data_IF_601541269023
#
_entry.id   IF_601541269023
#
_cell.length_a   1.000
_cell.length_b   1.000
_cell.length_c   1.000
_cell.angle_alpha   90.00
_cell.angle_beta   90.00
_cell.angle_gamma   90.00
#
_symmetry.space_group_name_H-M   'P 1'
#
loop_
_entity.id
_entity.type
_entity.pdbx_description
1 polymer ?
#
# COMPACT_ATOMS: atom_id res chain seq x y z
N UNK A 1 49.46 -113.11 -22.35
CA UNK A 1 48.94 -113.90 -23.47
C UNK A 1 50.42 -114.08 -24.26
N UNK A 2 50.88 -115.13 -24.88
CA UNK A 2 52.33 -115.14 -25.55
C UNK A 2 52.21 -114.31 -26.83
N UNK A 3 52.91 -113.46 -27.30
CA UNK A 3 53.11 -113.05 -28.51
C UNK A 3 53.63 -114.25 -29.56
N UNK A 4 52.85 -113.72 -30.49
CA UNK A 4 53.38 -114.20 -32.14
C UNK A 4 53.27 -113.10 -33.28
N UNK A 5 53.94 -112.47 -33.83
CA UNK A 5 54.52 -111.71 -34.88
C UNK A 5 53.80 -111.87 -36.07
N UNK A 6 54.06 -110.79 -36.89
CA UNK A 6 53.36 -110.24 -38.14
C UNK A 6 53.80 -111.22 -39.22
N UNK A 7 53.04 -110.75 -39.87
CA UNK A 7 52.87 -111.10 -41.72
C UNK A 7 52.04 -112.16 -42.03
N UNK A 8 51.15 -111.41 -42.59
CA UNK A 8 50.73 -111.62 -44.25
C UNK A 8 49.56 -110.10 -44.70
N UNK A 9 50.02 -110.01 -45.64
CA UNK A 9 49.12 -108.86 -46.68
C UNK A 9 48.33 -109.40 -47.58
N UNK A 10 47.18 -109.00 -47.57
CA UNK A 10 45.98 -109.95 -48.19
C UNK A 10 46.11 -109.28 -49.91
N UNK A 11 46.18 -110.08 -50.35
CA UNK A 11 45.90 -109.65 -52.21
C UNK A 11 44.22 -109.99 -52.56
N UNK A 12 43.47 -109.15 -53.04
CA UNK A 12 42.12 -108.64 -53.27
C UNK A 12 41.58 -110.04 -53.71
N UNK A 13 40.26 -110.15 -53.51
CA UNK A 13 39.52 -111.19 -54.05
C UNK A 13 38.80 -110.16 -54.94
N UNK A 14 38.71 -111.56 -57.07
CA UNK A 14 38.36 -110.87 -57.76
C UNK A 14 37.17 -111.92 -57.82
N UNK A 15 35.66 -111.06 -58.00
CA UNK A 15 35.14 -111.24 -58.33
C UNK A 15 34.50 -111.25 -60.24
N UNK A 16 34.41 -112.38 -60.54
CA UNK A 16 34.45 -112.48 -62.11
C UNK A 16 32.67 -112.22 -62.22
N UNK A 17 32.39 -111.50 -63.03
CA UNK A 17 30.77 -111.09 -63.40
C UNK A 17 30.22 -112.48 -64.58
N UNK A 18 29.14 -113.10 -64.38
CA UNK A 18 28.34 -113.69 -65.76
C UNK A 18 27.36 -112.66 -66.45
N UNK A 19 27.29 -112.94 -68.07
CA UNK A 19 26.69 -111.74 -68.97
C UNK A 19 25.27 -111.94 -68.53
N UNK A 20 24.33 -110.79 -68.88
CA UNK A 20 23.05 -110.82 -68.78
C UNK A 20 22.72 -110.50 -70.31
N UNK A 21 21.46 -111.11 -71.06
CA UNK A 21 20.84 -110.80 -71.83
C UNK A 21 19.34 -111.11 -71.85
N UNK A 22 18.56 -110.50 -72.33
CA UNK A 22 17.87 -109.49 -73.23
C UNK A 22 16.40 -108.63 -72.66
N UNK A 23 16.11 -107.68 -72.67
CA UNK A 23 14.27 -107.57 -71.93
C UNK A 23 13.61 -108.53 -73.51
N UNK A 24 12.56 -108.47 -73.16
CA UNK A 24 11.14 -107.91 -73.88
C UNK A 24 10.19 -107.32 -73.70
N UNK A 25 9.47 -106.36 -74.33
CA UNK A 25 9.09 -105.53 -74.21
C UNK A 25 7.07 -106.08 -74.18
N UNK A 26 6.14 -105.04 -73.68
CA UNK A 26 4.48 -104.93 -73.91
C UNK A 26 3.85 -105.55 -72.69
N UNK A 27 3.03 -105.11 -72.27
CA UNK A 27 1.80 -104.40 -72.97
C UNK A 27 0.73 -103.58 -72.05
N UNK A 28 -0.08 -102.89 -72.32
CA UNK A 28 -1.65 -102.98 -71.89
C UNK A 28 -1.88 -101.63 -70.72
N UNK A 29 -2.40 -100.73 -70.75
CA UNK A 29 -3.50 -100.44 -71.54
C UNK A 29 -4.73 -100.33 -70.99
N UNK A 30 -5.69 -98.60 -70.86
CA UNK A 30 -6.65 -98.30 -70.87
C UNK A 30 -6.97 -97.21 -71.47
N UNK A 31 -7.81 -96.82 -72.17
CA UNK A 31 -9.67 -96.27 -72.59
C UNK A 31 -10.55 -96.14 -71.65
N UNK A 32 -11.07 -94.80 -71.93
CA UNK A 32 -12.71 -94.97 -71.37
C UNK A 32 -12.56 -93.45 -70.93
N UNK A 33 -13.98 -92.40 -70.63
CA UNK A 33 -14.98 -92.31 -71.60
C UNK A 33 -15.38 -90.94 -71.55
N UNK A 34 -16.83 -91.11 -72.38
CA UNK A 34 -17.47 -89.42 -72.55
C UNK A 34 -18.54 -88.95 -71.91
N UNK A 35 -18.37 -87.78 -72.09
CA UNK A 35 -19.85 -86.81 -71.90
C UNK A 35 -20.28 -86.47 -70.42
N UNK A 36 -20.44 -85.30 -69.83
CA UNK A 36 -21.63 -84.47 -70.67
C UNK A 36 -21.58 -83.26 -70.89
N UNK A 37 -21.45 -82.63 -71.63
CA UNK A 37 -21.30 -81.18 -72.52
C UNK A 37 -21.63 -80.12 -72.08
N UNK A 38 -21.30 -78.85 -72.55
CA UNK A 38 -21.37 -78.61 -73.31
C UNK A 38 -20.17 -76.91 -73.34
N UNK A 39 -19.13 -76.74 -73.83
CA UNK A 39 -17.80 -75.90 -74.03
C UNK A 39 -16.82 -77.07 -74.97
N UNK A 40 -16.71 -76.15 -76.17
CA UNK A 40 -15.94 -76.55 -77.18
C UNK A 40 -14.62 -75.97 -76.96
N UNK A 41 -13.94 -76.95 -76.48
CA UNK A 41 -12.35 -76.46 -76.29
C UNK A 41 -11.66 -77.42 -77.27
N UNK A 42 -11.63 -77.34 -78.42
CA UNK A 42 -10.19 -76.35 -78.80
C UNK A 42 -9.19 -76.79 -77.82
N UNK A 43 -7.96 -77.28 -79.12
CA UNK A 43 -6.74 -77.50 -78.12
C UNK A 43 -6.20 -76.47 -77.39
N UNK A 44 -5.55 -76.88 -76.50
CA UNK A 44 -4.65 -75.78 -75.71
C UNK A 44 -4.70 -74.70 -75.98
N UNK A 45 -5.96 -73.86 -75.62
CA UNK A 45 -5.95 -72.20 -76.35
C UNK A 45 -5.06 -70.97 -75.01
N UNK A 46 -3.92 -71.77 -74.41
CA UNK A 46 -2.82 -71.48 -73.49
C UNK A 46 -1.90 -72.63 -73.35
N UNK A 47 -0.80 -72.10 -73.45
CA UNK A 47 0.73 -73.18 -72.72
C UNK A 47 1.52 -71.91 -72.08
N UNK A 48 2.09 -71.85 -71.28
CA UNK A 48 3.83 -71.62 -70.50
C UNK A 48 3.65 -70.30 -71.40
N UNK A 49 2.59 -69.35 -71.15
CA UNK A 49 2.05 -67.63 -71.15
C UNK A 49 1.99 -67.12 -72.84
N UNK A 50 1.71 -68.03 -73.76
CA UNK A 50 1.43 -68.35 -74.88
C UNK A 50 -0.22 -68.96 -74.91
N UNK A 51 -0.93 -67.73 -75.58
CA UNK A 51 -2.67 -67.62 -75.56
C UNK A 51 -2.96 -67.98 -77.10
N UNK A 52 -4.03 -68.73 -77.48
CA UNK A 52 -4.59 -68.58 -79.14
C UNK A 52 -4.36 -70.32 -78.98
N UNK A 53 -4.38 -71.07 -80.07
CA UNK A 53 -3.92 -72.47 -80.62
C UNK A 53 -2.95 -72.39 -80.58
N UNK A 54 -2.28 -73.38 -79.36
CA UNK A 54 -0.61 -74.00 -79.30
C UNK A 54 -0.52 -75.12 -79.77
N UNK A 55 0.17 -75.09 -80.41
CA UNK A 55 0.77 -76.58 -80.91
C UNK A 55 2.03 -76.57 -80.07
N UNK A 56 2.40 -78.03 -79.47
CA UNK A 56 3.14 -78.25 -78.29
C UNK A 56 3.60 -79.26 -78.90
N UNK A 57 5.16 -78.57 -79.26
CA UNK A 57 6.34 -79.75 -79.48
C UNK A 57 7.49 -80.59 -78.48
N UNK A 58 8.26 -81.25 -78.71
CA UNK A 58 8.84 -82.44 -77.74
C UNK A 58 9.58 -81.97 -76.77
N UNK A 59 10.12 -79.94 -76.92
CA UNK A 59 10.84 -79.58 -76.05
C UNK A 59 9.95 -78.78 -74.81
N UNK A 60 8.33 -78.94 -75.73
CA UNK A 60 7.36 -78.31 -74.89
C UNK A 60 7.05 -78.88 -73.46
N UNK A 61 6.64 -80.29 -74.29
CA UNK A 61 6.46 -81.46 -73.64
C UNK A 61 7.43 -81.80 -72.30
N UNK A 62 9.03 -81.54 -72.86
CA UNK A 62 9.90 -81.89 -71.93
C UNK A 62 9.93 -80.49 -71.08
N UNK A 63 9.92 -79.34 -71.32
CA UNK A 63 9.68 -78.29 -70.41
C UNK A 63 8.38 -78.62 -69.43
N UNK A 64 7.26 -78.95 -69.60
CA UNK A 64 6.22 -79.17 -69.35
C UNK A 64 5.88 -79.84 -68.17
N UNK A 65 6.65 -81.07 -68.39
CA UNK A 65 7.07 -82.43 -67.45
C UNK A 65 8.19 -82.05 -66.88
N UNK A 66 8.97 -81.19 -67.36
CA UNK A 66 10.31 -80.99 -66.27
C UNK A 66 11.62 -82.29 -66.27
N UNK A 67 11.02 -83.09 -67.07
CA UNK A 67 11.87 -84.46 -67.04
C UNK A 67 12.46 -84.68 -68.46
N UNK A 68 13.64 -85.20 -68.91
CA UNK A 68 14.20 -85.87 -69.81
C UNK A 68 14.20 -87.08 -69.67
N UNK A 69 13.92 -88.55 -70.35
CA UNK A 69 14.39 -89.91 -69.85
C UNK A 69 15.92 -90.30 -70.02
N UNK A 70 16.45 -90.71 -69.13
CA UNK A 70 17.39 -91.41 -69.05
C UNK A 70 17.71 -92.68 -70.13
N UNK A 71 18.93 -92.20 -70.87
CA UNK A 71 18.83 -93.54 -72.11
C UNK A 71 20.23 -93.93 -71.56
N UNK A 72 21.34 -94.74 -72.05
CA UNK A 72 21.89 -95.66 -71.66
C UNK A 72 23.65 -95.04 -70.85
N UNK A 73 23.71 -94.14 -71.83
CA UNK A 73 25.00 -92.76 -70.84
C UNK A 73 24.60 -92.16 -69.75
N UNK A 74 23.22 -92.08 -69.46
CA UNK A 74 23.01 -91.55 -68.11
C UNK A 74 22.83 -91.86 -66.46
N UNK A 75 23.17 -93.82 -67.13
CA UNK A 75 23.15 -94.46 -65.97
C UNK A 75 24.55 -94.45 -64.82
N UNK A 76 24.91 -94.32 -63.93
CA UNK A 76 26.28 -94.45 -62.88
C UNK A 76 26.93 -95.44 -63.35
N UNK A 77 28.20 -95.33 -62.79
CA UNK A 77 29.05 -96.32 -63.27
C UNK A 77 29.04 -97.67 -62.62
N UNK A 78 28.49 -98.10 -61.19
CA UNK A 78 28.11 -98.76 -60.69
C UNK A 78 27.52 -100.09 -60.77
N UNK A 79 26.15 -99.41 -62.10
CA UNK A 79 25.28 -100.00 -62.84
C UNK A 79 26.56 -101.10 -63.52
N UNK A 80 27.57 -100.78 -63.77
CA UNK A 80 27.99 -101.84 -64.82
C UNK A 80 29.63 -102.51 -63.76
N UNK A 81 29.96 -101.95 -63.22
CA UNK A 81 31.43 -102.59 -62.73
C UNK A 81 31.14 -103.35 -61.17
N UNK A 82 30.31 -103.22 -60.52
CA UNK A 82 29.88 -103.83 -59.45
C UNK A 82 31.17 -103.90 -58.22
N UNK A 83 31.68 -102.65 -58.42
CA UNK A 83 32.99 -102.03 -57.49
C UNK A 83 32.53 -101.45 -56.02
N UNK A 84 32.67 -101.64 -54.62
CA UNK A 84 32.45 -100.65 -53.45
C UNK A 84 32.88 -99.30 -53.76
N UNK A 85 33.95 -98.96 -54.97
CA UNK A 85 34.20 -97.46 -54.86
C UNK A 85 32.81 -96.62 -55.18
N UNK A 86 31.90 -97.61 -56.31
CA UNK A 86 31.08 -96.69 -57.21
C UNK A 86 30.10 -96.51 -56.68
N UNK A 87 29.66 -97.13 -55.51
CA UNK A 87 28.11 -96.78 -54.55
C UNK A 87 28.50 -95.06 -54.09
N UNK A 88 27.38 -94.85 -54.91
CA UNK A 88 26.64 -93.00 -54.19
C UNK A 88 26.43 -93.84 -52.51
N UNK A 89 26.94 -93.01 -51.47
CA UNK A 89 26.51 -93.10 -50.30
C UNK A 89 27.05 -94.77 -49.65
N UNK A 90 28.21 -95.38 -49.64
CA UNK A 90 28.53 -96.39 -49.01
C UNK A 90 28.72 -96.46 -47.65
N UNK A 91 27.64 -97.78 -47.00
CA UNK A 91 28.36 -97.92 -45.80
C UNK A 91 30.20 -97.72 -45.03
N UNK A 92 29.58 -97.63 -44.18
CA UNK A 92 30.91 -97.22 -43.26
C UNK A 92 31.09 -98.64 -42.79
N UNK A 93 32.96 -98.90 -43.18
CA UNK A 93 33.09 -100.42 -42.51
C UNK A 93 34.89 -100.31 -41.67
N UNK A 94 34.57 -100.43 -40.31
CA UNK A 94 36.00 -100.14 -39.44
C UNK A 94 37.20 -100.61 -39.93
N UNK A 95 38.17 -100.25 -39.84
CA UNK A 95 39.49 -100.49 -40.36
C UNK A 95 40.51 -100.66 -39.84
N UNK A 96 40.39 -99.62 -38.37
CA UNK A 96 41.05 -99.07 -37.12
C UNK A 96 40.05 -99.13 -35.69
N UNK A 97 41.19 -99.81 -34.69
CA UNK A 97 40.47 -99.35 -33.67
C UNK A 97 40.30 -98.24 -33.08
N UNK A 98 39.81 -97.24 -33.40
CA UNK A 98 39.45 -95.96 -33.29
C UNK A 98 37.75 -95.77 -34.02
N UNK A 99 37.75 -96.93 -35.29
CA UNK A 99 36.34 -96.64 -35.65
C UNK A 99 35.36 -97.83 -34.76
N UNK A 100 35.95 -98.34 -33.19
CA UNK A 100 35.41 -98.94 -32.26
C UNK A 100 35.32 -98.22 -31.10
N UNK A 101 35.73 -96.92 -30.81
CA UNK A 101 36.09 -96.25 -29.51
C UNK A 101 36.96 -96.67 -28.96
N UNK A 102 38.01 -97.35 -29.20
CA UNK A 102 39.03 -98.53 -28.62
C UNK A 102 40.00 -97.24 -27.33
N UNK A 103 40.32 -97.11 -26.22
CA UNK A 103 40.74 -95.76 -25.85
C UNK A 103 42.62 -95.48 -26.61
N UNK A 104 42.70 -94.24 -26.13
CA UNK A 104 43.80 -93.64 -27.24
C UNK A 104 45.26 -94.52 -26.53
N UNK A 105 46.33 -94.11 -27.16
CA UNK A 105 47.49 -94.11 -26.24
C UNK A 105 47.86 -93.46 -25.85
N UNK A 106 47.48 -92.17 -25.22
CA UNK A 106 47.71 -90.81 -24.81
C UNK A 106 46.39 -91.31 -23.51
N UNK A 107 45.58 -91.88 -23.41
CA UNK A 107 44.40 -92.32 -22.12
C UNK A 107 45.65 -93.48 -21.50
N UNK A 108 46.09 -94.31 -21.63
CA UNK A 108 47.19 -95.28 -21.37
C UNK A 108 48.63 -94.39 -20.80
N UNK A 109 48.80 -93.28 -21.24
CA UNK A 109 49.67 -92.43 -20.80
C UNK A 109 49.59 -91.57 -19.37
N UNK A 110 48.21 -91.50 -19.47
CA UNK A 110 47.76 -90.74 -17.95
C UNK A 110 47.75 -91.93 -17.16
N UNK A 111 47.28 -93.20 -17.25
CA UNK A 111 47.56 -94.47 -16.59
C UNK A 111 48.53 -94.75 -15.64
N UNK A 112 50.04 -94.58 -16.35
CA UNK A 112 51.37 -94.76 -16.05
C UNK A 112 51.94 -93.47 -14.99
N UNK A 113 51.08 -92.15 -15.09
CA UNK A 113 51.46 -91.57 -14.57
C UNK A 113 50.26 -91.20 -12.99
N UNK A 114 49.62 -92.14 -12.96
CA UNK A 114 49.00 -92.26 -11.60
C UNK A 114 50.13 -93.01 -10.37
N UNK A 115 49.95 -92.12 -9.35
CA UNK A 115 51.13 -91.71 -8.05
C UNK A 115 50.80 -93.30 -7.77
N UNK A 116 51.79 -93.36 -7.64
CA UNK A 116 51.76 -95.08 -6.76
C UNK A 116 52.50 -94.50 -4.89
N UNK A 117 51.93 -95.58 -4.12
CA UNK A 117 52.11 -95.09 -2.52
C UNK A 117 53.27 -94.47 -2.01
N UNK A 118 54.71 -94.83 -2.60
CA UNK A 118 56.19 -94.97 -2.50
C UNK A 118 56.47 -93.16 -2.94
N UNK A 119 55.38 -92.50 -3.23
CA UNK A 119 55.80 -90.91 -3.46
C UNK A 119 54.86 -90.23 -2.88
N UNK A 120 54.35 -90.73 -1.96
CA UNK A 120 53.53 -89.99 -0.76
C UNK A 120 54.68 -89.36 0.48
N UNK A 121 55.72 -90.35 0.98
CA UNK A 121 56.80 -90.49 1.71
C UNK A 121 57.76 -89.15 0.79
N UNK A 122 57.92 -89.15 -0.17
CA UNK A 122 59.05 -87.97 -0.56
C UNK A 122 58.30 -86.87 -0.33
N UNK A 123 56.91 -86.45 -0.79
CA UNK A 123 55.92 -85.24 -0.83
C UNK A 123 55.84 -84.89 0.43
N UNK A 124 55.87 -85.42 1.12
CA UNK A 124 55.42 -85.44 3.49
C UNK A 124 56.97 -84.52 3.77
N UNK A 125 57.76 -85.27 3.00
CA UNK A 125 59.03 -84.43 3.80
C UNK A 125 59.33 -83.16 2.88
N UNK A 126 58.75 -82.75 2.27
CA UNK A 126 58.60 -81.71 1.41
C UNK A 126 58.22 -80.60 1.41
N UNK A 127 56.81 -81.07 2.53
CA UNK A 127 55.43 -80.16 2.81
C UNK A 127 55.99 -79.27 3.97
N UNK A 128 56.97 -79.78 5.09
CA UNK A 128 57.49 -79.66 6.45
C UNK A 128 58.55 -78.43 5.86
N UNK A 129 58.59 -77.33 5.85
CA UNK A 129 59.50 -76.37 5.40
C UNK A 129 60.63 -76.32 6.46
N UNK A 130 61.55 -77.40 6.80
CA UNK A 130 62.71 -77.40 7.97
C UNK A 130 63.62 -76.13 7.77
N UNK A 131 62.97 -75.40 8.39
CA UNK A 131 64.17 -73.77 8.62
C UNK A 131 64.94 -74.44 9.68
N UNK A 132 66.52 -74.27 9.43
CA UNK A 132 67.62 -74.87 10.52
C UNK A 132 67.42 -74.35 11.63
N UNK A 133 67.46 -75.13 12.97
CA UNK A 133 66.95 -74.47 13.89
C UNK A 133 65.97 -74.61 14.68
N UNK A 134 64.78 -74.92 14.33
CA UNK A 134 63.22 -75.39 14.92
C UNK A 134 62.92 -76.87 14.98
N UNK A 135 62.35 -77.14 15.79
CA UNK A 135 61.74 -78.70 16.88
C UNK A 135 60.25 -78.65 16.23
N UNK A 136 59.99 -80.05 15.75
CA UNK A 136 58.78 -80.38 15.04
C UNK A 136 57.58 -80.26 15.99
N UNK A 137 57.69 -79.46 17.30
CA UNK A 137 56.37 -79.47 18.04
C UNK A 137 56.18 -78.49 18.54
N UNK A 138 54.89 -77.51 18.75
CA UNK A 138 54.06 -76.93 19.56
C UNK A 138 54.92 -76.08 20.46
N UNK A 139 56.14 -75.59 20.05
CA UNK A 139 56.24 -74.36 21.15
C UNK A 139 57.18 -73.18 20.03
N UNK A 140 56.59 -72.33 19.67
CA UNK A 140 57.29 -71.87 18.98
C UNK A 140 56.94 -70.24 19.46
N UNK A 141 58.61 -69.91 20.31
CA UNK A 141 58.43 -68.59 20.37
C UNK A 141 60.15 -68.97 19.82
N UNK A 142 60.41 -67.77 18.68
CA UNK A 142 61.42 -67.53 18.24
C UNK A 142 62.62 -66.91 18.75
N UNK A 143 63.89 -67.56 18.44
CA UNK A 143 64.91 -66.85 19.26
C UNK A 143 64.84 -65.22 19.57
N UNK A 144 64.35 -64.24 18.47
CA UNK A 144 64.25 -63.07 18.88
C UNK A 144 62.56 -62.66 19.36
N UNK A 145 61.68 -63.89 19.69
CA UNK A 145 60.52 -63.48 20.93
C UNK A 145 61.36 -63.84 22.39
N UNK A 146 61.67 -64.91 22.05
CA UNK A 146 62.67 -65.50 23.32
C UNK A 146 63.60 -64.15 23.93
N UNK A 147 64.26 -63.32 23.09
CA UNK A 147 64.86 -62.38 23.52
C UNK A 147 64.78 -60.86 23.96
N UNK A 148 63.43 -60.99 23.26
CA UNK A 148 62.07 -60.15 23.56
C UNK A 148 61.69 -60.45 25.18
N UNK A 149 61.02 -61.82 25.45
CA UNK A 149 60.51 -62.20 26.66
C UNK A 149 61.34 -62.53 27.70
N UNK A 150 63.16 -62.55 27.22
CA UNK A 150 64.44 -62.18 28.41
C UNK A 150 64.36 -60.90 28.60
N UNK A 151 63.95 -59.97 27.72
CA UNK A 151 63.88 -58.91 28.14
C UNK A 151 62.82 -58.16 28.48
N UNK A 152 61.72 -58.79 28.68
CA UNK A 152 60.53 -58.11 29.34
C UNK A 152 60.85 -58.50 31.32
N UNK A 153 61.95 -57.58 31.24
CA UNK A 153 61.65 -57.16 32.91
C UNK A 153 60.26 -57.51 33.71
N UNK A 154 60.61 -58.43 34.96
CA UNK A 154 59.17 -59.47 35.47
C UNK A 154 58.53 -57.22 35.25
N UNK A 155 57.06 -58.05 35.00
CA UNK A 155 56.20 -56.74 35.80
C UNK A 155 56.31 -56.17 36.55
N UNK A 156 56.76 -54.70 36.42
CA UNK A 156 56.85 -53.61 36.66
C UNK A 156 55.68 -53.12 37.73
N UNK A 157 54.87 -53.89 38.01
CA UNK A 157 53.84 -53.87 38.87
C UNK A 157 54.26 -54.94 40.08
N UNK A 158 54.49 -54.18 41.52
CA UNK A 158 54.38 -54.48 42.53
C UNK A 158 54.10 -55.02 43.65
N UNK A 159 52.43 -55.19 43.22
CA UNK A 159 51.35 -55.34 43.70
C UNK A 159 50.25 -54.52 44.75
N UNK A 160 49.59 -54.93 45.35
CA UNK A 160 48.53 -53.84 46.17
C UNK A 160 49.04 -53.96 47.53
N UNK A 161 49.33 -52.54 48.46
CA UNK A 161 49.54 -52.45 49.72
C UNK A 161 48.66 -51.73 50.29
N UNK A 162 48.28 -52.30 51.72
CA UNK A 162 47.22 -51.55 52.54
C UNK A 162 47.70 -50.00 52.63
N UNK A 163 48.70 -49.52 52.61
CA UNK A 163 48.95 -48.28 53.12
C UNK A 163 50.62 -47.99 52.90
N UNK A 164 51.07 -46.49 52.43
CA UNK A 164 52.18 -46.54 52.02
C UNK A 164 53.36 -46.67 52.95
N UNK A 165 53.23 -47.29 53.99
CA UNK A 165 54.16 -47.56 55.13
C UNK A 165 54.44 -48.78 54.81
N UNK A 166 53.41 -49.86 54.36
CA UNK A 166 53.72 -51.27 54.04
C UNK A 166 54.06 -51.59 52.50
N UNK A 167 53.67 -50.70 51.57
CA UNK A 167 54.83 -50.81 50.64
C UNK A 167 55.93 -50.23 50.82
N UNK A 168 56.26 -48.89 51.14
CA UNK A 168 57.86 -48.85 51.62
C UNK A 168 58.65 -49.79 52.32
N UNK A 169 57.87 -50.79 53.57
CA UNK A 169 58.40 -51.46 54.41
C UNK A 169 58.60 -52.88 53.75
N UNK A 170 57.85 -52.86 52.61
CA UNK A 170 57.60 -54.36 52.50
C UNK A 170 58.90 -54.20 50.72
N UNK A 171 58.97 -52.90 50.27
CA UNK A 171 60.02 -52.66 48.98
C UNK A 171 60.22 -51.26 49.35
N UNK A 172 61.65 -51.27 49.91
CA UNK A 172 62.03 -50.11 50.11
C UNK A 172 63.19 -49.51 49.01
N UNK A 173 63.21 -50.75 48.27
CA UNK A 173 64.18 -49.54 47.43
C UNK A 173 63.32 -50.72 46.12
N UNK A 174 63.08 -49.94 44.66
CA UNK A 174 62.71 -50.73 43.33
C UNK A 174 63.62 -50.37 41.88
N UNK A 175 62.99 -50.67 40.82
CA UNK A 175 63.45 -50.01 39.67
C UNK A 175 62.85 -49.25 38.75
N UNK A 176 63.35 -48.36 38.19
CA UNK A 176 62.94 -47.43 37.62
C UNK A 176 61.26 -47.95 36.51
N UNK A 177 60.69 -46.91 36.46
CA UNK A 177 59.27 -47.81 36.40
C UNK A 177 58.39 -49.03 36.56
N UNK A 178 59.06 -49.05 38.24
CA UNK A 178 58.20 -50.15 39.09
C UNK A 178 56.64 -49.16 39.16
N UNK A 179 55.72 -49.73 40.13
CA UNK A 179 54.18 -48.95 40.39
C UNK A 179 53.66 -49.99 41.30
N UNK A 180 53.07 -49.83 42.39
CA UNK A 180 52.66 -50.25 43.24
C UNK A 180 51.08 -49.33 43.35
N UNK A 181 50.08 -50.44 43.94
CA UNK A 181 48.82 -49.75 44.25
C UNK A 181 48.91 -49.68 45.88
N UNK A 182 48.16 -48.76 46.25
CA UNK A 182 47.86 -48.14 47.51
C UNK A 182 46.75 -48.49 48.21
N UNK A 183 45.30 -49.58 48.42
CA UNK A 183 44.24 -49.68 48.88
C UNK A 183 44.39 -50.09 50.23
N UNK A 184 43.53 -48.91 50.90
CA UNK A 184 43.17 -48.40 52.69
C UNK A 184 41.98 -49.44 52.42
N UNK A 185 41.29 -50.24 51.72
CA UNK A 185 40.15 -50.64 51.65
C UNK A 185 39.06 -50.35 51.49
N UNK A 186 38.02 -50.54 51.67
CA UNK A 186 36.12 -50.91 51.24
C UNK A 186 36.44 -49.03 51.77
N UNK A 187 35.73 -48.44 50.42
CA UNK A 187 35.54 -46.81 50.30
C UNK A 187 36.79 -45.89 50.08
N UNK A 188 38.32 -46.53 50.32
CA UNK A 188 38.87 -45.53 49.76
C UNK A 188 39.33 -45.79 48.09
N UNK A 189 39.52 -44.66 47.46
CA UNK A 189 39.92 -44.89 46.17
C UNK A 189 41.28 -45.45 46.30
N UNK A 190 41.71 -45.91 45.35
CA UNK A 190 43.27 -46.85 44.93
C UNK A 190 44.01 -45.62 44.69
N UNK A 191 45.38 -45.37 45.68
CA UNK A 191 46.13 -44.80 45.23
C UNK A 191 47.52 -45.72 44.44
N UNK A 192 47.75 -45.29 43.00
CA UNK A 192 48.63 -45.51 42.63
C UNK A 192 50.24 -44.70 42.68
N UNK A 193 51.15 -45.54 43.42
CA UNK A 193 52.70 -45.02 43.55
C UNK A 193 53.40 -45.50 42.69
N UNK A 194 54.40 -44.49 41.97
CA UNK A 194 55.07 -44.78 41.00
C UNK A 194 56.67 -44.84 41.90
N UNK A 195 57.72 -45.97 41.67
CA UNK A 195 58.97 -45.66 42.05
C UNK A 195 59.71 -44.17 41.17
N UNK A 196 60.11 -43.52 41.89
CA UNK A 196 61.09 -42.29 41.72
C UNK A 196 62.58 -43.03 41.65
N UNK A 197 62.99 -43.35 40.45
CA UNK A 197 64.89 -43.40 40.90
C UNK A 197 65.25 -42.33 41.13
N UNK A 198 65.10 -41.41 40.80
CA UNK A 198 66.32 -40.08 40.77
C UNK A 198 65.84 -39.77 42.81
N UNK A 199 65.12 -39.36 43.12
CA UNK A 199 65.08 -39.39 44.30
C UNK A 199 65.07 -40.78 45.26
N UNK A 200 64.99 -41.90 45.15
CA UNK A 200 65.05 -42.78 45.11
C UNK A 200 63.74 -43.56 46.28
N UNK A 201 62.53 -42.91 46.23
CA UNK A 201 61.23 -42.87 46.79
C UNK A 201 60.40 -43.31 45.90
N UNK A 202 59.27 -43.87 46.62
CA UNK A 202 57.56 -44.04 46.05
C UNK A 202 56.95 -42.79 46.00
N UNK A 203 56.57 -42.33 44.83
CA UNK A 203 55.62 -40.60 44.59
C UNK A 203 54.34 -40.89 44.20
N UNK A 204 53.36 -40.68 44.76
CA UNK A 204 51.99 -40.79 43.99
C UNK A 204 51.84 -40.48 42.87
N UNK A 205 51.22 -40.89 42.26
CA UNK A 205 50.74 -40.30 40.68
C UNK A 205 49.57 -39.17 41.29
N UNK A 206 49.98 -38.20 40.06
CA UNK A 206 49.40 -37.20 40.27
C UNK A 206 48.64 -36.75 39.23
N UNK A 207 46.96 -36.67 39.40
CA UNK A 207 45.90 -36.93 38.42
C UNK A 207 44.66 -37.67 38.85
N UNK A 208 43.63 -37.01 39.55
CA UNK A 208 42.46 -37.33 39.65
C UNK A 208 41.48 -37.75 38.86
N UNK A 209 41.26 -39.40 38.48
CA UNK A 209 39.92 -39.80 37.68
C UNK A 209 38.36 -39.63 37.56
N UNK A 210 38.11 -38.50 38.42
CA UNK A 210 36.59 -38.13 38.43
C UNK A 210 36.37 -37.77 37.34
N UNK A 211 35.06 -38.38 36.95
CA UNK A 211 34.28 -37.41 36.01
C UNK A 211 33.89 -36.31 36.32
N UNK A 212 33.88 -35.03 35.46
CA UNK A 212 33.51 -33.62 35.34
C UNK A 212 31.94 -33.99 35.35
N UNK A 213 31.24 -33.00 36.64
CA UNK A 213 30.01 -32.73 36.95
C UNK A 213 29.16 -31.81 35.71
N UNK A 214 28.34 -32.01 35.88
CA UNK A 214 27.18 -31.03 34.75
C UNK A 214 27.72 -29.61 34.93
N UNK A 215 27.68 -29.09 37.11
CA UNK A 215 27.75 -27.83 37.02
C UNK A 215 29.31 -27.27 36.60
N UNK A 216 30.20 -28.11 36.58
CA UNK A 216 31.48 -28.30 35.99
C UNK A 216 31.71 -28.09 34.46
N UNK A 217 30.83 -28.53 33.97
CA UNK A 217 30.42 -28.71 32.12
C UNK A 217 30.08 -27.35 31.82
N UNK A 218 28.98 -26.50 32.80
CA UNK A 218 28.39 -25.73 32.14
C UNK A 218 29.44 -24.21 32.64
N UNK A 219 29.76 -24.72 33.87
CA UNK A 219 30.40 -23.43 33.77
C UNK A 219 31.95 -23.06 32.65
N UNK A 220 32.86 -24.19 32.46
CA UNK A 220 33.38 -24.20 31.54
C UNK A 220 33.03 -23.89 30.00
N UNK A 221 32.05 -24.26 29.57
CA UNK A 221 30.96 -23.91 28.31
C UNK A 221 30.61 -22.96 28.63
N UNK A 222 30.34 -21.88 29.19
CA UNK A 222 29.83 -20.30 29.40
C UNK A 222 30.92 -19.52 29.77
N UNK A 223 32.26 -20.20 30.09
CA UNK A 223 33.23 -19.52 30.24
C UNK A 223 34.08 -19.31 29.00
N UNK A 224 33.64 -19.88 27.49
CA UNK A 224 34.47 -20.06 26.18
C UNK A 224 33.82 -18.66 25.86
N UNK A 225 34.73 -17.70 25.59
CA UNK A 225 34.73 -16.42 24.72
C UNK A 225 33.98 -16.61 23.48
N UNK A 226 34.34 -17.59 22.79
CA UNK A 226 33.66 -17.73 21.41
C UNK A 226 32.27 -18.62 21.41
N UNK A 227 31.48 -18.53 22.15
CA UNK A 227 30.26 -19.56 22.13
C UNK A 227 29.65 -18.35 22.01
N UNK A 228 28.52 -18.42 21.01
CA UNK A 228 27.43 -17.85 21.38
C UNK A 228 26.38 -18.09 22.40
N UNK A 229 26.68 -18.85 23.49
CA UNK A 229 26.10 -19.14 24.70
C UNK A 229 24.83 -18.03 24.84
N UNK A 230 23.70 -18.60 24.84
CA UNK A 230 22.37 -18.34 25.59
C UNK A 230 22.21 -18.29 27.08
N UNK A 231 22.97 -17.21 27.77
CA UNK A 231 22.86 -17.67 28.77
C UNK A 231 21.27 -17.50 29.98
N UNK A 232 21.54 -17.98 30.80
CA UNK A 232 20.45 -18.14 31.95
C UNK A 232 19.88 -17.04 32.47
N UNK A 233 20.73 -15.62 32.15
CA UNK A 233 20.63 -14.59 32.17
C UNK A 233 19.77 -13.68 31.07
N UNK A 234 20.46 -14.18 29.74
CA UNK A 234 19.27 -13.98 28.18
C UNK A 234 18.41 -14.80 28.07
N UNK A 235 18.22 -16.24 28.91
CA UNK A 235 16.92 -16.63 28.98
C UNK A 235 15.60 -16.33 29.98
N UNK A 236 16.42 -15.45 31.03
CA UNK A 236 15.42 -14.87 31.64
C UNK A 236 14.70 -13.52 31.18
N UNK A 237 15.99 -12.83 30.51
CA UNK A 237 15.26 -11.67 29.82
C UNK A 237 14.05 -11.93 28.89
N UNK A 238 14.68 -13.20 28.18
CA UNK A 238 13.61 -13.47 27.07
C UNK A 238 11.96 -14.09 27.95
N UNK A 239 11.94 -14.68 28.56
CA UNK A 239 11.01 -15.07 29.90
C UNK A 239 9.94 -14.23 30.08
N UNK A 240 10.22 -13.16 30.25
CA UNK A 240 10.04 -11.38 30.62
C UNK A 240 9.04 -10.71 29.03
N UNK A 241 9.48 -11.19 28.52
CA UNK A 241 8.90 -10.59 26.99
C UNK A 241 7.58 -11.29 26.88
N UNK A 242 6.47 -10.69 26.88
CA UNK A 242 5.40 -11.27 25.75
C UNK A 242 5.39 -12.19 24.85
N UNK A 243 4.65 -13.09 24.84
CA UNK A 243 4.41 -13.99 23.54
C UNK A 243 3.85 -13.23 22.61
N UNK A 244 4.39 -13.21 21.05
CA UNK A 244 4.41 -12.51 19.80
C UNK A 244 4.75 -11.12 19.92
N UNK A 245 5.67 -10.75 20.87
CA UNK A 245 6.34 -9.72 20.55
C UNK A 245 7.12 -9.40 19.75
N UNK A 246 7.72 -8.61 18.97
CA UNK A 246 7.78 -8.32 17.68
C UNK A 246 9.61 -7.67 18.18
N UNK A 247 10.57 -7.87 17.68
CA UNK A 247 12.05 -7.38 17.83
C UNK A 247 11.33 -5.66 17.01
N UNK A 248 11.10 -4.60 17.11
CA UNK A 248 11.35 -3.62 16.51
C UNK A 248 12.61 -2.29 17.03
N UNK A 249 13.10 -2.05 15.42
CA UNK A 249 14.09 -1.38 15.77
C UNK A 249 13.73 0.72 16.30
N UNK A 250 12.19 0.66 15.61
CA UNK A 250 11.80 2.39 16.14
C UNK A 250 10.56 2.03 16.23
N UNK A 251 9.69 3.34 16.41
CA UNK A 251 8.19 3.39 16.86
C UNK A 251 7.36 3.19 15.91
N UNK A 252 7.97 2.95 14.42
CA UNK A 252 7.28 2.84 13.09
C UNK A 252 7.12 1.64 12.67
N UNK A 253 8.00 0.84 13.43
CA UNK A 253 7.78 -0.82 13.47
C UNK A 253 7.33 -1.62 14.33
N UNK A 254 6.71 -0.61 15.31
CA UNK A 254 5.92 -1.42 16.26
C UNK A 254 4.55 -1.68 15.53
N UNK A 255 4.08 -2.98 16.16
CA UNK A 255 3.18 -3.51 15.79
C UNK A 255 1.52 -2.83 16.34
N UNK A 256 0.81 -2.43 16.01
CA UNK A 256 0.04 -1.52 16.66
C UNK A 256 -1.21 -2.83 16.92
N UNK A 257 -1.89 -2.68 18.23
CA UNK A 257 -3.50 -3.82 18.25
C UNK A 257 -4.34 -2.90 17.59
N UNK A 258 -5.39 -3.62 17.89
CA UNK A 258 -6.81 -3.77 17.03
C UNK A 258 -7.70 -1.91 17.96
N UNK A 259 -7.22 -1.79 19.57
CA UNK A 259 -7.55 -0.72 20.01
C UNK A 259 -6.76 0.13 20.54
N UNK A 260 -5.36 -0.30 20.55
CA UNK A 260 -4.64 1.28 21.03
C UNK A 260 -3.03 1.08 19.85
N UNK A 261 -3.93 2.25 19.03
CA UNK A 261 -3.33 2.75 17.68
C UNK A 261 -2.32 3.94 18.12
N UNK A 262 -1.37 3.91 16.95
CA UNK A 262 -0.28 4.96 16.85
C UNK A 262 -1.60 6.85 16.58
N UNK A 263 -1.22 7.57 16.87
CA UNK A 263 -1.88 8.86 16.40
C UNK A 263 -0.89 9.49 15.64
N UNK A 264 -1.07 8.93 14.02
CA UNK A 264 -0.44 9.68 12.90
C UNK A 264 -1.09 10.85 12.84
N UNK A 265 -0.68 12.13 12.06
CA UNK A 265 -1.24 13.16 11.69
C UNK A 265 -2.42 12.97 10.81
N UNK A 266 -1.94 12.18 9.50
CA UNK A 266 -3.26 11.51 8.72
C UNK A 266 -4.92 10.47 9.64
N UNK A 267 -4.24 9.87 10.82
CA UNK A 267 -5.47 8.99 11.49
C UNK A 267 -6.08 9.92 12.03
N UNK A 268 -5.82 11.15 12.90
CA UNK A 268 -6.00 11.96 13.47
C UNK A 268 -7.12 12.85 12.59
N UNK A 269 -6.67 13.30 11.28
CA UNK A 269 -7.10 14.40 10.41
C UNK A 269 -8.53 12.78 9.94
N UNK A 270 -8.48 11.99 10.15
CA UNK A 270 -9.49 10.98 9.80
C UNK A 270 -10.59 10.36 11.09
N UNK A 271 -10.39 10.70 11.84
CA UNK A 271 -11.09 10.69 12.79
C UNK A 271 -11.94 10.66 13.05
N UNK A 272 -13.28 10.07 12.38
CA UNK A 272 -15.23 10.33 12.42
C UNK A 272 -15.66 11.13 13.84
N UNK A 273 -16.01 11.92 14.28
CA UNK A 273 -16.78 12.31 15.44
C UNK A 273 -17.66 11.90 15.45
N UNK A 274 -17.92 10.88 15.82
CA UNK A 274 -19.35 10.14 16.30
C UNK A 274 -19.71 10.22 17.32
N UNK A 275 -21.09 10.50 17.37
CA UNK A 275 -21.75 11.64 18.72
C UNK A 275 -21.25 12.92 19.13
N UNK A 276 -20.90 13.75 17.56
CA UNK A 276 -20.74 14.89 18.07
C UNK A 276 -21.85 15.24 18.09
N UNK A 277 -22.57 16.47 19.30
CA UNK A 277 -23.97 17.04 19.62
C UNK A 277 -23.92 18.68 19.20
N UNK A 278 -24.59 19.35 18.20
CA UNK A 278 -24.70 20.35 18.14
C UNK A 278 -25.91 20.87 18.82
N UNK A 279 -26.31 20.46 20.00
CA UNK A 279 -27.93 21.21 20.93
C UNK A 279 -27.50 22.48 21.56
N UNK A 280 -26.39 22.27 22.22
CA UNK A 280 -25.73 22.84 23.01
C UNK A 280 -24.25 23.79 22.48
N UNK A 281 -25.05 25.24 23.37
CA UNK A 281 -24.09 26.60 22.73
C UNK A 281 -23.25 27.57 24.19
N UNK A 282 -23.40 26.47 25.09
CA UNK A 282 -22.78 27.16 26.99
C UNK A 282 -21.15 27.00 26.45
N UNK A 283 -20.42 27.82 27.01
CA UNK A 283 -19.17 27.74 27.04
C UNK A 283 -18.24 26.75 27.47
N UNK A 284 -16.99 26.45 26.80
CA UNK A 284 -16.30 25.52 26.49
C UNK A 284 -15.53 25.85 28.66
N UNK A 285 -15.93 24.36 29.00
CA UNK A 285 -15.40 24.23 30.34
C UNK A 285 -13.87 22.96 29.94
N UNK A 286 -13.25 22.98 31.56
CA UNK A 286 -12.13 21.70 31.41
C UNK A 286 -12.76 20.82 31.69
N UNK A 287 -14.54 20.43 31.92
CA UNK A 287 -15.14 18.92 31.80
C UNK A 287 -15.54 18.45 30.77
N UNK A 288 -15.17 19.70 29.43
CA UNK A 288 -15.79 19.00 28.10
C UNK A 288 -14.65 18.24 27.53
N UNK A 289 -15.49 16.84 26.87
CA UNK A 289 -14.62 15.86 25.60
C UNK A 289 -14.53 17.26 24.92
N UNK A 290 -13.54 16.12 23.65
CA UNK A 290 -13.32 17.00 22.53
C UNK A 290 -14.73 17.21 21.82
N UNK A 291 -15.06 16.54 21.73
CA UNK A 291 -16.12 15.95 20.88
C UNK A 291 -17.57 17.00 21.23
N UNK A 292 -17.71 17.38 22.58
CA UNK A 292 -18.48 18.18 23.27
C UNK A 292 -18.05 19.87 23.10
N UNK A 293 -17.00 19.89 23.37
CA UNK A 293 -16.56 21.38 22.85
C UNK A 293 -16.21 21.81 21.50
N UNK A 294 -16.24 21.07 20.34
CA UNK A 294 -16.85 21.43 19.21
C UNK A 294 -17.99 21.33 18.64
N UNK A 295 -18.95 20.48 19.24
CA UNK A 295 -20.28 21.20 18.94
C UNK A 295 -20.44 22.26 19.63
N UNK A 296 -20.29 22.53 21.24
CA UNK A 296 -20.46 23.74 21.16
C UNK A 296 -20.20 24.79 20.65
N UNK A 297 -18.52 24.83 20.70
CA UNK A 297 -18.36 25.99 19.15
C UNK A 297 -19.01 25.92 17.98
N UNK A 298 -19.56 24.84 17.32
CA UNK A 298 -20.43 25.00 15.89
C UNK A 298 -21.85 25.32 16.47
N UNK A 299 -22.38 25.59 17.60
CA UNK A 299 -23.16 25.97 18.16
C UNK A 299 -23.40 27.30 18.29
N UNK A 300 -22.38 28.32 18.96
CA UNK A 300 -22.22 29.20 19.50
C UNK A 300 -21.87 30.23 18.27
N UNK A 301 -21.11 29.47 17.15
CA UNK A 301 -20.72 30.19 15.79
C UNK A 301 -22.76 30.15 15.31
N UNK A 302 -23.10 28.97 15.03
CA UNK A 302 -24.60 29.22 14.02
C UNK A 302 -25.53 30.01 14.94
N UNK A 303 -25.98 29.83 16.86
CA UNK A 303 -25.97 30.91 17.23
C UNK A 303 -25.81 32.52 16.85
N UNK A 304 -24.70 32.94 16.97
CA UNK A 304 -23.99 33.87 16.37
C UNK A 304 -24.56 35.02 15.32
N UNK A 305 -24.41 33.89 14.28
CA UNK A 305 -24.68 34.03 13.02
C UNK A 305 -26.19 34.46 12.82
N UNK A 306 -27.08 33.48 13.25
CA UNK A 306 -28.43 34.19 13.28
C UNK A 306 -28.47 35.09 14.10
N UNK A 307 -28.01 35.68 15.30
CA UNK A 307 -27.89 36.54 16.20
C UNK A 307 -27.91 37.96 15.15
N UNK A 308 -26.86 37.76 14.10
CA UNK A 308 -26.43 38.66 13.72
C UNK A 308 -27.01 38.71 12.03
N UNK A 309 -27.63 37.82 12.00
CA UNK A 309 -28.73 38.31 10.79
C UNK A 309 -29.41 38.36 10.85
N UNK A 310 -30.02 38.15 12.20
CA UNK A 310 -31.30 38.71 12.84
C UNK A 310 -31.26 40.32 13.21
N UNK A 311 -29.85 40.65 13.51
CA UNK A 311 -29.91 42.47 13.31
C UNK A 311 -29.73 42.62 12.21
N UNK A 312 -30.56 44.32 11.48
CA UNK A 312 -30.79 44.03 10.68
C UNK A 312 -29.55 45.19 9.77
N UNK A 313 -29.55 44.52 8.90
CA UNK A 313 -28.65 44.97 7.90
C UNK A 313 -28.92 46.93 7.70
N UNK A 314 -29.48 47.19 7.61
CA UNK A 314 -30.45 48.48 8.01
C UNK A 314 -31.21 49.00 9.09
N UNK A 315 -30.77 50.03 10.09
CA UNK A 315 -31.47 50.01 10.72
C UNK A 315 -33.24 50.66 10.58
N UNK A 316 -34.22 49.28 11.16
CA UNK A 316 -35.37 49.47 11.38
C UNK A 316 -35.99 49.98 12.61
N UNK A 317 -36.79 50.50 13.22
CA UNK A 317 -37.39 51.70 13.77
C UNK A 317 -37.04 50.58 15.11
N UNK A 318 -36.69 50.46 16.21
CA UNK A 318 -36.73 50.23 17.41
C UNK A 318 -36.84 51.42 18.16
N UNK A 319 -37.38 50.89 19.17
CA UNK A 319 -37.75 51.79 20.24
C UNK A 319 -37.42 53.44 20.75
N UNK A 320 -36.22 53.44 20.02
CA UNK A 320 -34.61 53.93 20.27
C UNK A 320 -34.55 54.97 19.31
N UNK A 321 -34.95 54.86 18.06
CA UNK A 321 -34.93 55.66 16.79
C UNK A 321 -36.23 56.65 17.05
N UNK A 322 -35.74 57.94 17.41
CA UNK A 322 -36.68 59.12 17.71
C UNK A 322 -37.47 59.77 16.29
N UNK A 323 -38.93 58.99 16.52
CA UNK A 323 -39.95 59.32 15.08
C UNK A 323 -39.90 60.59 15.22
N UNK A 324 -40.40 61.60 13.52
CA UNK A 324 -41.22 62.13 14.00
C UNK A 324 -42.36 62.68 13.91
N UNK A 325 -43.18 63.08 14.68
CA UNK A 325 -44.45 63.13 14.93
C UNK A 325 -45.00 61.57 14.69
N UNK A 326 -44.48 60.68 15.03
CA UNK A 326 -44.76 59.32 15.05
C UNK A 326 -44.06 58.45 14.22
N UNK A 327 -43.55 59.15 13.03
CA UNK A 327 -43.15 58.47 11.73
C UNK A 327 -42.03 58.05 11.71
N UNK A 328 -41.42 57.07 11.23
CA UNK A 328 -39.83 56.52 10.91
C UNK A 328 -39.20 57.40 10.39
N UNK A 329 -37.81 57.46 10.55
CA UNK A 329 -36.96 58.41 9.29
C UNK A 329 -35.77 57.60 8.75
N UNK A 330 -36.33 56.29 8.20
CA UNK A 330 -35.53 55.10 7.73
C UNK A 330 -35.54 55.50 6.42
N UNK A 331 -34.17 55.18 5.63
CA UNK A 331 -34.06 55.27 4.15
C UNK A 331 -32.42 56.32 4.11
N UNK A 332 -31.90 56.06 2.50
CA UNK A 332 -31.28 56.86 1.93
C UNK A 332 -32.20 58.09 1.90
N UNK A 333 -31.87 59.28 1.73
CA UNK A 333 -32.52 60.52 0.95
C UNK A 333 -32.70 61.53 2.03
N UNK A 334 -32.97 62.67 1.41
CA UNK A 334 -33.42 64.06 2.29
C UNK A 334 -34.54 63.65 3.44
N UNK A 335 -34.66 64.45 4.53
CA UNK A 335 -36.01 64.36 5.49
C UNK A 335 -36.86 65.26 5.04
N UNK A 336 -38.23 64.84 3.74
CA UNK A 336 -38.79 65.38 3.54
C UNK A 336 -40.18 65.76 4.11
N UNK A 337 -40.36 67.17 4.52
CA UNK A 337 -41.31 68.01 5.51
C UNK A 337 -42.57 67.69 4.39
N UNK A 338 -42.80 66.74 3.98
CA UNK A 338 -44.00 66.86 3.00
C UNK A 338 -45.39 67.99 3.23
N UNK A 339 -46.03 68.60 2.97
CA UNK A 339 -47.28 69.07 2.72
C UNK A 339 -47.55 70.63 3.16
N UNK A 340 -47.26 71.75 3.97
CA UNK A 340 -47.73 73.19 3.84
C UNK A 340 -46.49 74.42 3.98
N UNK A 341 -46.65 75.01 3.43
CA UNK A 341 -46.40 76.55 3.78
C UNK A 341 -45.80 76.28 5.49
N UNK A 342 -44.58 76.73 5.62
CA UNK A 342 -43.43 76.87 6.61
C UNK A 342 -44.42 77.52 7.72
N UNK A 343 -45.31 76.37 8.69
CA UNK A 343 -46.15 76.98 10.24
C UNK A 343 -45.55 76.91 10.97
N UNK A 344 -44.18 77.54 11.23
CA UNK A 344 -43.37 78.39 12.23
C UNK A 344 -41.93 78.36 12.17
N UNK A 345 -40.91 79.54 12.10
CA UNK A 345 -40.13 79.67 12.45
C UNK A 345 -39.44 80.34 13.36
N UNK A 346 -38.73 79.36 14.00
CA UNK A 346 -38.21 80.17 15.92
C UNK A 346 -39.43 80.14 16.77
N UNK A 347 -40.23 79.17 16.61
CA UNK A 347 -41.56 78.85 17.82
C UNK A 347 -42.59 80.54 17.10
N UNK A 348 -42.47 80.60 16.41
CA UNK A 348 -43.97 81.59 15.66
C UNK A 348 -44.70 80.43 15.31
N UNK A 349 -46.06 80.75 15.52
CA UNK A 349 -47.16 79.51 14.39
C UNK A 349 -47.90 80.20 14.35
N UNK A 350 -48.12 80.47 12.95
CA UNK A 350 -49.75 81.06 11.82
C UNK A 350 -48.97 81.52 10.77
N UNK A 351 -49.90 82.36 10.17
CA UNK A 351 -49.21 83.25 8.68
C UNK A 351 -48.53 84.35 9.19
N UNK A 352 -47.13 84.32 9.10
CA UNK A 352 -46.08 84.99 9.13
C UNK A 352 -46.32 86.60 8.56
N UNK A 353 -47.07 87.23 8.77
CA UNK A 353 -47.41 88.71 8.40
C UNK A 353 -45.96 89.59 8.79
N UNK A 354 -45.38 89.90 7.60
CA UNK A 354 -44.74 90.88 7.26
C UNK A 354 -45.01 92.54 7.25
N UNK A 355 -44.84 92.93 8.75
CA UNK A 355 -45.15 94.54 8.82
C UNK A 355 -44.26 95.41 8.13
N UNK A 356 -44.74 96.30 6.72
CA UNK A 356 -43.95 96.76 5.90
C UNK A 356 -44.25 98.62 6.19
N UNK A 357 -43.87 99.43 6.07
CA UNK A 357 -43.86 100.82 5.86
C UNK A 357 -44.13 101.21 4.56
N UNK A 358 -45.02 101.86 4.23
CA UNK A 358 -45.48 102.75 2.37
C UNK A 358 -45.05 104.15 4.03
N UNK A 359 -43.90 105.05 3.12
CA UNK A 359 -43.76 106.67 3.10
C UNK A 359 -44.28 107.15 2.44
N UNK A 360 -44.73 108.74 2.56
CA UNK A 360 -44.86 109.49 1.77
C UNK A 360 -44.46 110.91 2.01
N UNK A 361 -43.38 111.80 1.38
CA UNK A 361 -43.41 113.04 1.41
C UNK A 361 -43.95 113.40 1.42
N UNK A 362 -44.63 114.21 1.79
CA UNK A 362 -46.44 115.01 1.42
C UNK A 362 -46.16 116.65 1.22
N UNK A 363 -44.73 117.33 1.69
CA UNK A 363 -44.09 118.21 1.32
C UNK A 363 -42.11 118.39 1.13
N UNK A 364 -41.68 119.36 0.19
CA UNK A 364 -40.46 119.85 0.61
C UNK A 364 -40.38 119.58 1.97
N UNK A 365 -39.11 119.90 2.72
CA UNK A 365 -38.65 119.84 3.91
C UNK A 365 -38.37 121.52 4.34
N UNK A 366 -38.47 122.94 3.27
CA UNK A 366 -38.21 123.99 3.83
C UNK A 366 -39.36 125.09 4.09
N UNK A 367 -40.46 124.76 2.93
CA UNK A 367 -41.85 125.52 2.43
C UNK A 367 -42.57 125.07 3.99
N UNK A 368 -43.12 126.49 4.14
CA UNK A 368 -44.44 126.43 5.42
C UNK A 368 -45.17 125.22 4.51
N UNK A 369 -45.81 124.81 5.68
CA UNK A 369 -47.05 124.17 5.61
C UNK A 369 -48.38 125.03 5.25
N UNK A 370 -49.34 124.80 4.63
CA UNK A 370 -50.78 125.14 4.24
C UNK A 370 -51.47 123.94 4.71
N UNK A 371 -53.03 124.12 5.06
CA UNK A 371 -53.85 123.43 4.76
C UNK A 371 -54.29 123.55 3.32
N UNK A 372 -55.23 122.28 3.01
CA UNK A 372 -55.59 122.04 1.86
C UNK A 372 -55.29 120.89 1.52
N UNK A 373 -56.77 120.13 0.87
CA UNK A 373 -56.92 118.71 0.47
C UNK A 373 -55.91 118.49 -0.52
N UNK A 374 -55.52 117.19 -0.76
CA UNK A 374 -54.92 116.25 -1.75
C UNK A 374 -53.50 117.33 -1.97
N UNK A 375 -52.92 117.18 -0.65
CA UNK A 375 -51.49 118.16 -0.87
C UNK A 375 -50.14 117.07 -1.60
N UNK A 376 -50.55 115.34 -1.17
CA UNK A 376 -50.10 114.55 -2.23
C UNK A 376 -51.26 113.97 -2.65
N UNK A 377 -51.22 112.75 -3.77
CA UNK A 377 -52.03 112.22 -4.75
C UNK A 377 -50.97 110.77 -5.16
N UNK A 378 -51.12 109.78 -4.88
CA UNK A 378 -50.80 108.52 -5.33
C UNK A 378 -51.68 107.28 -5.14
N UNK A 379 -51.43 106.09 -5.79
CA UNK A 379 -52.08 105.00 -5.92
C UNK A 379 -51.21 104.19 -5.43
N UNK A 380 -51.79 103.55 -4.85
CA UNK A 380 -51.84 102.17 -4.16
C UNK A 380 -51.44 101.13 -4.89
N UNK A 381 -50.02 100.34 -4.97
CA UNK A 381 -49.05 99.83 -6.07
C UNK A 381 -49.81 98.15 -5.96
N UNK A 382 -50.79 97.92 -4.53
CA UNK A 382 -51.48 96.70 -4.57
C UNK A 382 -51.87 96.96 -2.87
N UNK A 383 -53.21 95.70 -2.50
CA UNK A 383 -53.93 95.51 -1.64
C UNK A 383 -53.46 96.00 -0.85
N UNK A 384 -53.63 96.99 0.27
CA UNK A 384 -53.01 96.83 1.78
C UNK A 384 -53.36 96.95 3.15
N UNK A 385 -53.14 95.92 3.85
CA UNK A 385 -54.10 96.40 5.20
C UNK A 385 -53.64 97.37 6.12
N UNK A 386 -53.67 97.85 6.74
CA UNK A 386 -53.28 99.56 7.72
C UNK A 386 -53.38 98.81 8.80
N UNK A 387 -52.50 98.66 9.98
CA UNK A 387 -52.69 98.37 10.94
C UNK A 387 -51.99 99.40 11.90
N UNK A 388 -51.30 100.40 10.85
CA UNK A 388 -50.79 101.83 12.16
C UNK A 388 -50.66 103.08 10.90
N UNK A 389 -50.34 104.19 11.50
CA UNK A 389 -50.59 105.34 10.94
C UNK A 389 -49.68 106.46 11.57
N UNK A 390 -48.61 106.74 11.21
CA UNK A 390 -47.67 107.80 11.58
C UNK A 390 -47.56 108.86 10.62
N UNK A 391 -47.06 110.68 11.50
CA UNK A 391 -46.64 111.19 10.56
C UNK A 391 -45.38 111.88 11.12
N UNK A 392 -44.65 112.55 10.71
CA UNK A 392 -43.52 113.35 10.97
C UNK A 392 -42.87 114.68 10.10
N UNK A 393 -42.60 115.60 11.15
CA UNK A 393 -42.13 116.82 10.53
C UNK A 393 -40.61 117.65 10.61
N UNK A 394 -40.18 118.00 9.57
CA UNK A 394 -38.63 118.35 9.76
C UNK A 394 -38.74 119.42 10.43
N UNK A 395 -39.72 120.66 10.72
CA UNK A 395 -39.87 121.36 11.41
C UNK A 395 -41.19 121.86 12.37
N UNK A 396 -41.13 121.41 13.37
CA UNK A 396 -42.60 121.84 14.02
C UNK A 396 -43.23 123.07 14.14
N UNK A 397 -44.43 123.39 14.56
CA UNK A 397 -45.02 124.67 14.64
C UNK A 397 -45.15 125.48 15.95
N UNK A 398 -44.79 126.43 16.43
CA UNK A 398 -44.37 127.05 17.54
C UNK A 398 -45.78 127.06 18.24
N UNK A 399 -47.25 127.01 17.61
CA UNK A 399 -48.25 127.52 18.35
C UNK A 399 -49.15 127.48 17.35
N UNK A 400 -50.56 127.70 17.56
CA UNK A 400 -51.94 127.72 17.20
C UNK A 400 -52.81 126.51 17.09
N UNK A 401 -53.60 126.33 16.39
CA UNK A 401 -54.20 124.90 16.13
C UNK A 401 -52.87 124.02 16.07
N UNK A 402 -53.80 122.86 16.07
CA UNK A 402 -53.03 121.64 16.60
C UNK A 402 -52.95 120.95 14.82
N UNK A 403 -51.83 120.75 14.44
CA UNK A 403 -51.90 120.28 12.87
C UNK A 403 -52.52 118.95 13.08
N UNK A 404 -53.13 119.09 11.97
CA UNK A 404 -54.21 117.85 11.73
C UNK A 404 -54.48 117.47 10.55
N UNK A 405 -54.04 116.47 9.98
CA UNK A 405 -53.42 115.90 9.09
C UNK A 405 -54.66 114.11 9.06
N UNK A 406 -55.31 114.35 7.32
CA UNK A 406 -56.19 113.18 7.39
C UNK A 406 -55.68 112.27 5.83
N UNK A 407 -56.14 110.88 5.98
CA UNK A 407 -55.99 110.26 4.95
C UNK A 407 -56.68 109.49 4.78
N UNK A 408 -57.19 109.86 3.07
CA UNK A 408 -58.58 109.71 2.42
C UNK A 408 -57.99 108.12 1.39
N UNK A 409 -58.93 107.56 1.38
CA UNK A 409 -59.43 106.57 0.31
C UNK A 409 -60.62 107.21 -0.81
N UNK A 410 -59.99 106.91 -1.83
CA UNK A 410 -61.13 107.75 -3.32
C UNK A 410 -61.94 109.05 -2.33
N UNK A 411 -61.18 109.67 -1.98
CA UNK A 411 -61.83 111.40 -1.54
C UNK A 411 -62.54 110.82 -0.22
N UNK A 412 -62.67 109.70 0.94
CA UNK A 412 -62.89 109.09 2.07
C UNK A 412 -62.27 108.83 3.10
N UNK A 413 -62.07 109.41 4.21
CA UNK A 413 -61.14 109.44 5.52
C UNK A 413 -61.02 107.53 5.65
N UNK A 414 -59.94 107.34 6.04
CA UNK A 414 -59.83 105.76 6.84
C UNK A 414 -59.33 106.09 8.28
N UNK A 415 -59.63 107.52 8.34
CA UNK A 415 -59.65 107.69 10.22
C UNK A 415 -60.83 108.49 10.21
N UNK A 416 -61.43 107.33 11.43
CA UNK A 416 -62.30 108.13 12.81
C UNK A 416 -61.92 108.68 13.57
N UNK A 417 -60.66 109.01 14.03
CA UNK A 417 -59.79 110.61 14.30
C UNK A 417 -58.48 110.54 13.77
N UNK A 418 -58.40 111.43 13.35
CA UNK A 418 -57.35 112.10 12.40
C UNK A 418 -56.29 112.26 12.89
N UNK A 419 -55.16 112.45 12.14
CA UNK A 419 -53.70 112.43 12.72
C UNK A 419 -53.33 114.07 13.17
N UNK A 420 -52.65 113.35 14.39
CA UNK A 420 -52.45 114.87 14.82
C UNK A 420 -50.53 114.81 15.50
N UNK A 421 -50.35 116.18 14.82
CA UNK A 421 -48.71 116.32 15.82
C UNK A 421 -48.85 117.27 16.24
N UNK A 422 -49.02 117.75 17.93
CA UNK A 422 -49.10 118.62 18.57
C UNK A 422 -47.62 119.27 18.72
N UNK A 423 -48.58 120.65 19.07
CA UNK A 423 -47.02 122.04 19.13
C UNK A 423 -46.00 121.76 19.49
N UNK A 424 -44.89 122.56 18.72
CA UNK A 424 -43.95 122.28 19.15
C UNK A 424 -42.69 120.65 19.34
N UNK A 425 -43.63 119.79 18.56
CA UNK A 425 -43.04 118.47 18.46
C UNK A 425 -43.23 118.30 17.14
N UNK A 426 -42.44 117.00 16.59
CA UNK A 426 -41.78 116.70 15.62
C UNK A 426 -42.81 115.22 14.70
N UNK A 427 -43.66 114.32 15.81
CA UNK A 427 -44.07 112.96 15.51
C UNK A 427 -45.67 112.97 15.94
N UNK A 428 -46.31 112.04 15.62
CA UNK A 428 -47.75 112.15 15.67
C UNK A 428 -47.35 111.19 16.28
N UNK A 429 -46.28 110.50 17.47
CA UNK A 429 -46.43 108.89 18.19
C UNK A 429 -46.90 109.48 19.22
N UNK A 430 -46.18 110.69 19.93
CA UNK A 430 -46.80 111.65 20.84
C UNK A 430 -48.24 112.67 21.54
N UNK A 431 -48.71 112.35 20.35
CA UNK A 431 -50.54 112.65 20.10
C UNK A 431 -50.97 112.40 21.31
N UNK A 432 -52.13 113.24 21.99
CA UNK A 432 -52.74 112.80 22.84
C UNK A 432 -53.84 111.53 23.16
N UNK A 433 -54.14 112.33 21.59
CA UNK A 433 -54.81 111.17 21.41
C UNK A 433 -54.66 110.76 20.37
N UNK A 434 -54.46 109.23 19.95
CA UNK A 434 -54.20 108.56 19.21
C UNK A 434 -54.78 108.62 17.81
N UNK A 435 -54.32 108.63 16.44
CA UNK A 435 -55.16 107.95 15.27
C UNK A 435 -56.06 106.68 15.29
N UNK A 436 -57.18 107.30 14.81
CA UNK A 436 -58.18 105.42 14.60
C UNK A 436 -58.16 105.31 13.46
N UNK A 437 -58.15 104.22 13.16
CA UNK A 437 -58.12 103.53 11.78
C UNK A 437 -59.71 102.71 11.66
N UNK A 438 -60.69 103.95 10.74
CA UNK A 438 -62.01 103.03 10.17
C UNK A 438 -61.60 102.11 9.31
N UNK A 439 -61.10 102.47 8.59
CA UNK A 439 -60.97 101.36 6.98
C UNK A 439 -59.63 100.81 7.15
N UNK A 440 -59.29 99.90 6.78
CA UNK A 440 -57.91 99.16 7.22
C UNK A 440 -57.67 98.61 5.60
N UNK A 441 -58.17 98.67 5.24
CA UNK A 441 -58.80 97.84 3.88
C UNK A 441 -58.34 98.54 2.61
N UNK A 442 -57.72 98.86 2.60
CA UNK A 442 -56.79 99.44 1.47
C UNK A 442 -57.02 98.77 -0.41
N UNK A 443 -57.68 98.97 -1.38
CA UNK A 443 -57.73 98.28 -2.12
C UNK A 443 -56.29 98.34 -2.87
N UNK A 444 -56.09 97.50 -4.14
CA UNK A 444 -55.00 98.34 -5.24
C UNK A 444 -55.77 98.81 -6.02
N UNK A 445 -54.57 99.42 -6.42
CA UNK A 445 -54.47 100.69 -7.27
C UNK A 445 -55.51 102.09 -6.88
N UNK A 446 -56.05 101.78 -5.18
CA UNK A 446 -56.81 103.22 -4.61
C UNK A 446 -56.21 104.22 -5.04
N UNK A 447 -56.82 105.39 -5.01
CA UNK A 447 -56.46 106.56 -4.90
C UNK A 447 -56.01 107.17 -3.64
N UNK A 448 -54.62 107.24 -3.47
CA UNK A 448 -54.94 107.83 -1.94
C UNK A 448 -54.72 109.87 -1.40
N UNK A 449 -55.58 110.27 -1.13
CA UNK A 449 -54.93 111.71 -0.56
C UNK A 449 -54.34 111.89 0.86
N UNK A 450 -53.70 112.43 1.11
CA UNK A 450 -52.95 113.03 2.26
C UNK A 450 -53.61 114.75 2.27
N UNK A 451 -54.75 115.25 3.01
CA UNK A 451 -55.23 116.56 3.26
C UNK A 451 -54.18 116.91 4.92
N UNK A 452 -54.27 118.32 4.68
CA UNK A 452 -53.60 119.36 5.86
C UNK A 452 -55.16 119.69 6.18
N UNK A 453 -56.03 119.08 6.98
CA UNK A 453 -57.15 119.75 7.63
C UNK A 453 -57.00 121.09 8.35
N UNK A 454 -56.13 121.17 9.04
CA UNK A 454 -55.78 122.16 10.02
C UNK A 454 -54.33 122.58 10.35
N UNK A 455 -53.87 123.38 10.24
CA UNK A 455 -52.56 124.20 10.31
C UNK A 455 -52.71 125.14 11.40
N UNK A 456 -52.01 125.15 12.42
CA UNK A 456 -51.52 126.39 13.48
C UNK A 456 -51.21 127.44 12.80
N UNK A 457 -49.98 128.03 13.26
CA UNK A 457 -49.33 128.99 12.96
C UNK A 457 -48.42 129.14 11.35
N UNK A 458 -48.56 128.22 10.63
CA UNK A 458 -48.06 127.88 9.68
C UNK A 458 -46.58 127.44 9.37
N UNK A 459 -45.80 127.40 10.36
CA UNK A 459 -44.49 127.32 10.40
C UNK A 459 -44.19 125.83 10.49
N UNK A 460 -44.87 124.87 10.42
CA UNK A 460 -44.47 123.60 10.71
C UNK A 460 -44.19 123.49 9.18
N UNK A 461 -42.85 122.13 8.92
CA UNK A 461 -42.36 122.02 7.67
C UNK A 461 -41.86 120.52 7.48
N UNK A 462 -41.79 119.85 5.97
CA UNK A 462 -41.66 118.43 5.73
C UNK A 462 -42.48 117.95 6.08
N UNK A 463 -43.27 117.64 6.25
CA UNK A 463 -44.32 116.54 6.57
C UNK A 463 -43.97 114.77 5.80
N UNK A 464 -44.33 113.63 6.51
CA UNK A 464 -43.62 112.99 5.73
C UNK A 464 -45.05 111.78 6.61
N UNK A 465 -46.23 111.25 6.19
CA UNK A 465 -47.07 110.45 6.29
C UNK A 465 -46.76 108.89 6.26
N UNK A 466 -46.58 108.36 6.93
CA UNK A 466 -46.01 106.80 7.11
C UNK A 466 -47.61 106.14 7.25
N UNK A 467 -47.91 105.05 6.21
CA UNK A 467 -48.55 103.80 6.21
C UNK A 467 -48.03 102.37 6.97
N UNK A 468 -48.36 101.81 7.54
CA UNK A 468 -47.55 100.57 8.30
C UNK A 468 -48.69 99.69 8.22
N UNK A 469 -48.60 98.25 7.40
CA UNK A 469 -49.43 97.86 7.65
C UNK A 469 -48.94 96.30 6.74
N UNK A 470 -49.76 95.30 5.99
CA UNK A 470 -48.78 94.03 5.24
C UNK A 470 -49.72 94.23 4.11
N UNK A 471 -49.30 93.48 2.60
CA UNK A 471 -50.36 93.05 2.01
C UNK A 471 -50.98 91.53 1.93
N UNK A 472 -52.11 91.92 2.22
CA UNK A 472 -53.26 90.79 2.43
C UNK A 472 -53.28 89.50 1.94
#
# INVERSE_FOLDING_TARGET
MKVIAAGQVANPIVLGAAPRRTPVVVLAGLRGAPGTGGGGSAGVSSFNTRTGAVTLTGTDVTAALAYTPANAASLAAVALSGSYSDLANKPFIPTGPGDIGAATAAQGALADTAVQPGALSVQLDLKVDKVAGYGLSQENFTAAEKAKLAGLEGSHYRGTFINFTALQTALPTAEEGDYADVDAGAGAPVQRYIWDESDSEWVAQAGSADPITAAQVKTLYESNPDTNAYTDAEKSKLGGIAAGATANANTDSLAEGATNLYHTAARVLAVVLSGLSLATGTAITSSDSVLVAFGKLQKQITDLIATVSGKQDTLVSATNIKTINGNSLLGSGDLSISGGAVSSVNGRTGAVQVLVPIIIACSDETTALTAGTAKVTFRMPYAFTVTGVLASLTTAQAGGSILTVDINEAGVSILSTKLTIDNTEKTSATAVTAPVISDSAIAADAEITIDIDQIGDGTAKGLKVTLVGYQP
#
